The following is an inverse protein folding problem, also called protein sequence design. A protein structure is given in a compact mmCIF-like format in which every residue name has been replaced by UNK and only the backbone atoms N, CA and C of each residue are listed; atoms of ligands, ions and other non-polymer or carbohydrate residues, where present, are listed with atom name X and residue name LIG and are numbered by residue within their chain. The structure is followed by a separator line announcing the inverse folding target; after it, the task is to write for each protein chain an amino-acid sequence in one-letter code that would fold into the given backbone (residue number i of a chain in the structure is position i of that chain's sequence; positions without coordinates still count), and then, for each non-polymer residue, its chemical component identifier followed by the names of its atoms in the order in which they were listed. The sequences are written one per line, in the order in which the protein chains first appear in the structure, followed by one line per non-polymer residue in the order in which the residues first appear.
data_IF_002430501108
#
_entry.id   IF_002430501108
#
_cell.length_a   1.000
_cell.length_b   1.000
_cell.length_c   1.000
_cell.angle_alpha   90.00
_cell.angle_beta   90.00
_cell.angle_gamma   90.00
#
_symmetry.space_group_name_H-M   'P 1'
#
loop_
_entity.id
_entity.type
_entity.pdbx_description
1 polymer ?
#
# COMPACT_ATOMS: atom_id res chain seq x y z
N UNK A 1 18.56 2.49 -7.71
CA UNK A 1 18.63 3.03 -6.13
C UNK A 1 17.30 4.44 -6.69
N UNK A 2 16.43 3.90 -5.99
CA UNK A 2 15.32 5.12 -5.73
C UNK A 2 16.35 5.72 -4.50
N UNK A 3 16.56 7.15 -4.56
CA UNK A 3 17.08 7.60 -3.36
C UNK A 3 15.56 8.55 -2.83
N UNK A 4 15.02 7.74 -1.93
CA UNK A 4 13.70 8.18 -1.03
C UNK A 4 14.13 9.86 -1.13
N UNK A 5 13.12 10.58 -1.51
CA UNK A 5 12.86 11.86 -1.89
C UNK A 5 12.88 12.63 -0.47
N UNK A 6 12.83 11.99 0.14
CA UNK A 6 12.45 12.63 1.76
C UNK A 6 10.97 12.32 2.42
N UNK A 7 10.64 12.63 3.39
CA UNK A 7 9.47 13.10 3.70
C UNK A 7 8.59 14.08 4.17
N UNK A 8 7.59 14.40 3.50
CA UNK A 8 7.14 15.99 3.87
C UNK A 8 6.34 15.82 4.94
N UNK A 9 6.39 16.42 6.30
CA UNK A 9 4.76 16.50 6.95
C UNK A 9 3.66 17.30 7.00
N UNK A 10 2.53 17.14 6.57
CA UNK A 10 1.71 17.97 6.64
C UNK A 10 0.68 18.19 7.52
N UNK A 11 0.63 19.22 8.43
CA UNK A 11 -0.60 19.58 9.34
C UNK A 11 -1.82 19.55 9.07
N UNK A 12 -2.92 19.34 9.41
CA UNK A 12 -4.16 19.71 9.66
C UNK A 12 -4.94 20.98 9.09
N UNK A 13 -3.79 21.92 9.90
CA UNK A 13 -3.71 23.21 10.16
C UNK A 13 -3.71 24.06 8.81
N UNK A 14 -2.58 23.54 7.84
CA UNK A 14 -2.13 23.77 6.81
C UNK A 14 -2.82 23.44 5.26
N UNK A 15 -4.02 22.46 5.64
CA UNK A 15 -4.72 22.31 4.18
C UNK A 15 -6.35 22.64 4.52
N UNK A 16 -6.56 23.05 3.21
CA UNK A 16 -7.95 23.81 3.37
C UNK A 16 -9.38 22.61 3.24
N UNK A 17 -9.21 21.50 2.48
CA UNK A 17 -9.85 20.70 2.30
C UNK A 17 -9.57 19.31 2.48
N UNK A 18 -10.14 18.59 2.89
CA UNK A 18 -9.31 16.98 3.02
C UNK A 18 -10.53 15.84 3.10
N UNK A 19 -10.11 14.92 2.41
CA UNK A 19 -10.96 13.35 1.91
C UNK A 19 -10.11 12.28 2.21
N UNK A 20 -10.97 11.79 3.11
CA UNK A 20 -9.97 10.07 3.08
C UNK A 20 -11.12 9.54 3.14
N UNK A 21 -10.40 8.33 2.43
CA UNK A 21 -11.51 7.38 1.93
C UNK A 21 -10.53 5.81 2.42
N UNK A 22 -11.57 5.39 3.15
CA UNK A 22 -11.02 3.29 3.07
C UNK A 22 -11.71 2.82 2.73
N UNK A 23 -11.40 1.98 2.08
CA UNK A 23 -11.68 0.73 1.05
C UNK A 23 -11.57 -0.59 1.14
N UNK A 24 -12.41 -1.49 1.74
CA UNK A 24 -12.29 -2.90 2.39
C UNK A 24 -12.10 -3.46 1.74
N UNK A 25 -12.67 -3.22 0.22
CA UNK A 25 -12.32 -4.18 -1.31
C UNK A 25 -11.44 -5.16 -1.41
N UNK A 26 -10.45 -4.42 -1.37
CA UNK A 26 -9.08 -4.71 -1.73
C UNK A 26 -8.08 -5.21 -0.49
N UNK A 27 -9.05 -5.40 0.62
CA UNK A 27 -8.46 -6.03 2.03
C UNK A 27 -8.19 -7.80 2.01
N UNK A 28 -6.63 -7.80 1.49
CA UNK A 28 -6.85 -9.60 1.32
C UNK A 28 -5.70 -10.22 2.36
N UNK A 29 -6.34 -11.25 3.02
CA UNK A 29 -5.57 -12.22 4.51
C UNK A 29 -4.06 -12.50 3.27
N UNK A 30 -4.20 -12.86 2.14
CA UNK A 30 -3.05 -13.76 1.71
C UNK A 30 -2.88 -13.34 0.42
N UNK A 31 -2.00 -13.47 -0.62
CA UNK A 31 -1.60 -13.90 -1.70
C UNK A 31 -1.20 -15.14 -2.15
N UNK A 32 -1.80 -15.82 -2.95
CA UNK A 32 -1.09 -16.86 -3.87
C UNK A 32 -0.94 -16.83 -4.89
N UNK A 33 -0.04 -17.73 -5.18
CA UNK A 33 1.00 -18.01 -6.67
C UNK A 33 1.35 -18.96 -6.91
N UNK A 34 1.54 -19.52 -8.16
CA UNK A 34 1.79 -20.87 -8.67
C UNK A 34 2.92 -20.83 -9.25
N UNK A 35 3.76 -21.77 -9.18
CA UNK A 35 5.19 -21.97 -9.96
C UNK A 35 5.16 -23.13 -10.29
N UNK A 36 6.09 -23.53 -11.39
CA UNK A 36 6.22 -24.74 -11.36
C UNK A 36 7.75 -25.12 -11.19
N UNK A 37 8.03 -26.12 -10.41
CA UNK A 37 9.27 -26.22 -9.94
C UNK A 37 10.05 -27.31 -11.08
N UNK A 38 11.02 -27.19 -11.22
CA UNK A 38 12.03 -27.40 -12.15
C UNK A 38 12.25 -28.80 -11.89
N UNK A 39 12.80 -29.12 -11.09
CA UNK A 39 13.18 -30.44 -10.13
C UNK A 39 12.37 -31.62 -10.02
N UNK A 40 10.83 -31.48 -9.57
CA UNK A 40 10.18 -31.93 -9.86
C UNK A 40 8.93 -32.69 -10.94
N UNK A 41 9.12 -31.26 -11.71
CA UNK A 41 7.97 -31.09 -13.10
C UNK A 41 6.68 -30.69 -12.45
N UNK A 42 6.79 -30.80 -11.08
CA UNK A 42 4.85 -30.09 -10.34
C UNK A 42 4.91 -29.05 -10.06
N UNK A 43 3.73 -28.82 -9.86
CA UNK A 43 2.82 -27.05 -9.77
C UNK A 43 3.13 -27.37 -7.80
N UNK A 44 4.06 -25.75 -7.45
CA UNK A 44 3.85 -25.95 -5.97
C UNK A 44 3.31 -24.50 -5.90
N UNK A 45 2.80 -24.17 -5.09
CA UNK A 45 1.67 -22.89 -4.38
C UNK A 45 3.02 -22.38 -3.22
N UNK A 46 2.86 -20.88 -3.61
CA UNK A 46 3.37 -20.06 -2.84
C UNK A 46 2.70 -19.35 -2.02
N UNK A 47 2.01 -19.23 -0.81
CA UNK A 47 1.31 -17.92 -0.31
C UNK A 47 2.02 -17.34 0.56
N UNK A 48 1.92 -16.00 0.49
CA UNK A 48 2.30 -14.56 0.78
C UNK A 48 1.27 -14.14 1.97
N UNK A 49 1.14 -14.37 3.30
CA UNK A 49 0.08 -13.79 4.25
C UNK A 49 0.30 -11.85 4.49
N UNK A 50 -0.69 -11.29 4.70
CA UNK A 50 -0.73 -9.98 4.91
C UNK A 50 -0.75 -9.68 6.69
N UNK A 51 0.43 -9.15 6.89
CA UNK A 51 0.08 -8.95 8.40
C UNK A 51 -0.41 -7.79 8.54
N UNK A 52 -0.77 -6.45 7.81
CA UNK A 52 -1.49 -5.55 7.84
C UNK A 52 -3.04 -6.10 7.42
N UNK A 53 -3.58 -6.84 7.44
CA UNK A 53 -4.64 -7.32 6.85
C UNK A 53 -6.02 -7.57 8.27
N UNK A 54 -7.16 -6.45 8.52
CA UNK A 54 -7.76 -6.11 9.74
C UNK A 54 -8.37 -7.73 10.08
N UNK A 55 -8.41 -7.96 11.46
CA UNK A 55 -9.18 -8.83 12.14
C UNK A 55 -10.64 -9.21 11.44
N UNK A 56 -10.37 -10.73 10.86
CA UNK A 56 -11.58 -11.31 10.21
C UNK A 56 -11.46 -12.17 9.34
N UNK A 57 -12.07 -12.69 8.44
CA UNK A 57 -12.08 -13.49 7.40
C UNK A 57 -11.65 -13.12 5.56
N UNK A 58 -10.66 -12.19 5.72
CA UNK A 58 -10.73 -11.63 4.13
C UNK A 58 -10.40 -12.24 3.28
N UNK A 59 -10.65 -12.29 2.17
CA UNK A 59 -10.88 -13.41 0.90
C UNK A 59 -9.10 -13.53 0.59
N UNK A 60 -8.63 -15.07 0.39
CA UNK A 60 -7.40 -14.99 -0.02
C UNK A 60 -7.21 -15.26 -2.04
N UNK A 61 -6.21 -13.60 -2.16
CA UNK A 61 -6.29 -13.62 -3.46
C UNK A 61 -5.22 -14.69 -4.59
N UNK A 62 -6.07 -15.65 -5.38
CA UNK A 62 -5.08 -16.65 -5.69
C UNK A 62 -4.82 -16.36 -7.38
N UNK A 63 -3.26 -15.95 -7.86
CA UNK A 63 -2.97 -15.93 -8.72
C UNK A 63 -3.45 -16.78 -10.08
N UNK A 64 -3.73 -16.66 -11.08
CA UNK A 64 -4.25 -17.54 -12.31
C UNK A 64 -3.14 -17.93 -12.87
N UNK A 65 -1.82 -17.20 -13.07
CA UNK A 65 -0.52 -17.37 -14.01
C UNK A 65 0.01 -18.11 -12.79
N UNK A 66 0.78 -18.88 -14.01
CA UNK A 66 1.46 -20.74 -12.99
C UNK A 66 3.32 -19.65 -13.63
N UNK A 67 4.05 -18.79 -12.63
CA UNK A 67 5.32 -18.67 -12.70
C UNK A 67 6.79 -19.78 -12.98
N UNK A 68 7.42 -19.52 -13.96
CA UNK A 68 8.49 -20.39 -14.28
C UNK A 68 9.19 -21.32 -12.97
N UNK A 69 9.45 -19.89 -11.82
CA UNK A 69 10.35 -20.87 -10.42
C UNK A 69 9.24 -19.89 -9.80
N UNK A 70 9.76 -20.52 -8.19
CA UNK A 70 9.58 -19.71 -6.71
C UNK A 70 9.87 -18.39 -6.64
N UNK A 71 11.35 -18.08 -7.16
CA UNK A 71 11.50 -16.41 -7.00
C UNK A 71 10.90 -15.26 -7.87
N UNK A 72 10.17 -15.87 -8.88
CA UNK A 72 9.55 -15.10 -9.62
C UNK A 72 7.86 -14.65 -9.19
N UNK A 73 7.59 -16.25 -8.27
CA UNK A 73 6.27 -16.47 -7.73
C UNK A 73 6.32 -15.51 -6.69
N UNK A 74 7.04 -15.82 -5.74
CA UNK A 74 7.36 -14.73 -4.79
C UNK A 74 7.15 -13.10 -4.96
N UNK A 75 8.23 -12.20 -5.80
CA UNK A 75 8.06 -11.31 -6.26
C UNK A 75 7.09 -11.04 -6.69
N UNK A 76 6.08 -11.68 -7.35
CA UNK A 76 4.72 -11.34 -8.21
C UNK A 76 3.64 -10.91 -6.64
N UNK A 77 3.68 -12.15 -5.82
CA UNK A 77 2.99 -12.44 -4.66
C UNK A 77 2.84 -10.80 -4.08
N UNK A 78 4.61 -10.66 -3.77
CA UNK A 78 4.80 -8.95 -2.88
C UNK A 78 4.22 -8.02 -3.67
N UNK A 79 4.62 -8.16 -4.88
CA UNK A 79 4.25 -6.97 -5.68
C UNK A 79 2.32 -6.71 -5.80
N UNK A 80 1.56 -7.77 -5.63
CA UNK A 80 0.10 -7.63 -5.43
C UNK A 80 -0.35 -7.40 -4.35
N UNK A 81 0.41 -7.61 -3.56
CA UNK A 81 0.15 -7.77 -2.01
C UNK A 81 0.18 -6.23 -1.45
N UNK A 82 1.79 -5.79 -1.91
CA UNK A 82 1.86 -4.05 -1.87
C UNK A 82 1.06 -3.26 -2.70
N UNK A 83 0.50 -3.65 -4.23
CA UNK A 83 -0.63 -2.82 -5.01
C UNK A 83 -1.83 -3.03 -3.44
N UNK A 84 -2.29 -4.18 -3.50
CA UNK A 84 -3.94 -4.44 -2.17
C UNK A 84 -3.41 -3.41 -1.17
N UNK A 85 -2.33 -3.76 -0.81
CA UNK A 85 -2.49 -2.91 0.50
C UNK A 85 -2.16 -1.01 0.25
N UNK A 86 -2.13 -0.96 -0.96
CA UNK A 86 -2.16 0.86 -1.44
C UNK A 86 -3.47 1.05 -1.94
N UNK A 87 -4.02 0.44 -2.26
CA UNK A 87 -5.52 0.71 -2.88
C UNK A 87 -6.39 0.82 -1.73
N UNK A 88 -6.20 0.21 -0.47
CA UNK A 88 -7.15 0.18 0.35
C UNK A 88 -7.55 1.46 1.13
N UNK A 89 -6.21 2.71 1.47
CA UNK A 89 -6.61 4.02 1.57
C UNK A 89 -6.26 5.33 0.37
N UNK A 90 -7.06 6.00 -0.04
CA UNK A 90 -7.03 7.06 -0.84
C UNK A 90 -7.42 8.17 0.12
N UNK A 91 -6.38 9.21 0.14
CA UNK A 91 -6.50 10.77 0.64
C UNK A 91 -6.42 11.90 -0.55
N UNK A 92 -7.29 12.37 -0.32
CA UNK A 92 -6.94 13.91 -1.28
C UNK A 92 -7.10 15.27 -0.26
N UNK A 93 -6.02 15.93 -0.55
CA UNK A 93 -5.27 17.38 0.61
C UNK A 93 -5.68 18.47 -0.66
N UNK A 94 -6.27 19.46 -0.12
CA UNK A 94 -6.15 20.52 -1.18
C UNK A 94 -6.05 21.71 0.58
N UNK A 95 -5.14 22.47 -0.39
CA UNK A 95 -3.69 23.64 0.56
C UNK A 95 -3.26 24.42 -0.48
N UNK A 96 -2.95 25.86 0.05
CA UNK A 96 -2.21 26.58 -0.55
C UNK A 96 -0.96 26.50 -1.18
N UNK A 97 -1.09 26.93 -2.34
CA UNK A 97 0.58 26.58 -3.44
C UNK A 97 1.19 26.19 -2.40
N UNK A 98 2.20 24.92 -2.81
CA UNK A 98 3.49 24.32 -2.82
C UNK A 98 4.05 23.38 -3.50
N UNK A 99 5.46 24.22 -3.28
CA UNK A 99 6.56 23.47 -4.49
C UNK A 99 7.25 22.40 -3.78
N UNK A 100 7.15 21.75 -3.27
CA UNK A 100 7.56 20.97 -2.39
C UNK A 100 6.70 19.75 -2.52
N UNK A 101 6.12 19.58 -3.14
CA UNK A 101 4.67 18.44 -3.16
C UNK A 101 5.13 18.08 -4.59
N UNK A 102 5.56 16.62 -4.97
CA UNK A 102 4.97 16.13 -6.43
C UNK A 102 4.97 14.38 -6.33
N UNK A 103 4.98 13.84 -7.40
CA UNK A 103 4.23 12.49 -7.45
C UNK A 103 5.32 11.66 -7.04
N UNK A 104 5.24 10.12 -6.45
CA UNK A 104 5.97 9.18 -5.73
C UNK A 104 6.90 9.96 -4.91
N UNK A 105 6.59 11.32 -4.13
CA UNK A 105 6.88 11.71 -2.63
C UNK A 105 6.25 11.06 -1.80
N UNK A 106 6.86 11.13 -0.33
CA UNK A 106 5.96 10.35 0.74
C UNK A 106 6.14 11.99 1.28
N UNK A 107 4.27 11.54 1.85
CA UNK A 107 3.60 12.77 2.82
C UNK A 107 3.71 11.73 4.28
N UNK A 108 3.62 12.76 5.49
CA UNK A 108 3.15 12.41 7.03
C UNK A 108 2.01 13.36 7.62
N UNK A 109 1.03 12.56 7.20
CA UNK A 109 -0.36 13.63 7.92
C UNK A 109 -0.36 13.27 8.96
N UNK A 110 -0.54 14.52 9.85
CA UNK A 110 -0.68 14.77 10.97
C UNK A 110 -1.35 15.83 11.72
N UNK A 111 -2.30 14.89 12.66
CA UNK A 111 -3.48 15.82 13.59
C UNK A 111 -5.44 15.67 12.80
N UNK A 112 -5.08 14.75 12.01
CA UNK A 112 -6.63 14.80 11.09
C UNK A 112 -7.21 14.05 11.53
N UNK A 113 -7.23 12.82 12.39
CA UNK A 113 -7.86 11.99 13.03
C UNK A 113 -7.22 10.61 13.15
N UNK A 114 -7.59 10.07 14.72
CA UNK A 114 -6.67 8.72 14.84
C UNK A 114 -7.27 7.47 13.81
N UNK A 115 -6.16 6.82 12.94
CA UNK A 115 -6.81 6.20 11.84
C UNK A 115 -6.21 6.84 10.69
N UNK A 116 -5.93 8.07 10.34
CA UNK A 116 -5.80 8.45 9.15
C UNK A 116 -4.85 9.33 9.02
N UNK A 117 -4.10 9.61 10.65
CA UNK A 117 -2.46 10.03 10.41
C UNK A 117 -1.52 8.95 10.28
N UNK A 118 -0.47 9.24 9.09
CA UNK A 118 0.51 8.79 9.17
C UNK A 118 0.93 8.97 7.71
N UNK A 119 1.84 7.82 7.04
CA UNK A 119 2.57 8.00 5.77
C UNK A 119 1.68 7.68 4.79
N UNK A 120 1.77 8.60 3.35
CA UNK A 120 0.77 8.39 2.61
C UNK A 120 2.20 8.71 1.37
N UNK A 121 1.70 7.74 0.31
CA UNK A 121 2.30 8.05 -0.45
C UNK A 121 1.38 9.09 -1.96
N UNK A 122 2.23 9.99 -2.45
CA UNK A 122 1.84 11.02 -3.66
C UNK A 122 1.45 10.20 -4.62
N UNK A 123 0.29 9.93 -5.64
CA UNK A 123 0.31 9.77 -6.76
C UNK A 123 0.22 10.79 -7.79
N UNK A 124 -0.61 11.74 -7.45
CA UNK A 124 -0.88 12.58 -8.20
C UNK A 124 -0.38 14.35 -7.46
N UNK A 125 -0.43 15.19 -8.04
CA UNK A 125 -0.59 16.82 -7.72
C UNK A 125 -0.61 17.56 -8.73
N UNK A 126 -1.69 18.68 -8.21
CA UNK A 126 -2.43 19.58 -9.43
C UNK A 126 -2.20 20.77 -8.71
N UNK A 127 -1.37 21.84 -9.82
CA UNK A 127 -1.52 23.30 -8.95
C UNK A 127 -2.26 24.25 -9.80
N UNK A 128 -3.01 24.44 -9.16
CA UNK A 128 -4.03 25.72 -10.21
C UNK A 128 -3.82 27.33 -9.71
N UNK A 129 -3.63 27.90 -10.53
CA UNK A 129 -3.13 29.35 -10.55
C UNK A 129 -4.41 30.14 -10.91
N UNK A 130 -4.73 31.08 -10.10
CA UNK A 130 -6.37 31.85 -10.57
C UNK A 130 -5.63 32.86 -10.19
N UNK A 131 -6.93 34.27 -10.75
CA UNK A 131 -6.60 35.58 -10.15
C UNK A 131 -7.18 35.43 -8.35
N UNK A 132 -7.50 34.27 -7.62
CA UNK A 132 -7.54 34.07 -6.57
C UNK A 132 -6.55 33.78 -5.85
N UNK A 133 -5.72 33.68 -6.24
CA UNK A 133 -3.95 32.84 -5.86
C UNK A 133 -3.95 31.61 -6.33
N UNK A 134 -3.02 30.85 -5.71
CA UNK A 134 -2.30 29.71 -5.79
C UNK A 134 -2.89 28.48 -4.93
N UNK A 135 -3.12 27.08 -5.16
CA UNK A 135 -3.71 26.17 -4.89
C UNK A 135 -2.99 24.76 -5.37
N UNK A 136 -2.65 24.33 -3.90
CA UNK A 136 -1.82 22.70 -4.43
C UNK A 136 -3.50 21.64 -4.35
N UNK A 137 -3.78 20.70 -5.19
CA UNK A 137 -4.17 19.54 -4.74
C UNK A 137 -3.72 18.63 -4.69
N UNK A 138 -3.35 17.59 -3.87
CA UNK A 138 -2.61 16.58 -3.88
C UNK A 138 -3.21 15.08 -3.25
N UNK A 139 -3.04 13.97 -4.67
CA UNK A 139 -3.67 12.74 -4.17
C UNK A 139 -2.95 11.29 -4.04
N UNK A 140 -2.94 11.01 -3.09
CA UNK A 140 -2.06 9.89 -1.97
C UNK A 140 -2.76 8.45 -1.64
N UNK A 141 -2.08 7.43 -2.58
CA UNK A 141 -2.32 6.15 -2.18
C UNK A 141 -2.15 6.16 -0.67
N UNK A 142 -2.87 4.64 -0.25
CA UNK A 142 -1.81 4.23 1.13
C UNK A 142 -0.47 4.26 1.16
N UNK A 143 -0.03 4.52 1.75
CA UNK A 143 1.60 4.54 2.04
C UNK A 143 2.15 2.95 2.12
N UNK A 144 3.80 2.91 1.83
CA UNK A 144 4.69 1.63 1.95
C UNK A 144 3.78 0.93 3.21
N UNK A 145 3.55 1.45 4.35
CA UNK A 145 2.33 0.58 5.69
C UNK A 145 1.11 0.10 5.72
N UNK A 146 0.52 0.80 4.58
CA UNK A 146 -0.94 0.47 4.23
C UNK A 146 -1.98 0.31 4.98
N UNK A 147 -1.96 1.10 6.10
CA UNK A 147 -2.86 2.18 7.37
C UNK A 147 -1.87 2.64 8.44
N UNK A 148 -3.06 3.63 8.90
CA UNK A 148 -2.21 4.48 9.95
C UNK A 148 -2.05 3.33 10.90
N UNK A 149 -1.18 3.28 11.01
CA UNK A 149 -0.97 2.17 12.97
C UNK A 149 -1.38 2.32 13.99
N UNK A 150 -2.24 2.55 13.98
CA UNK A 150 -3.20 2.35 15.58
C UNK A 150 -2.29 1.88 17.00
N UNK A 151 -1.32 3.21 17.05
CA UNK A 151 -0.43 3.14 18.40
C UNK A 151 -1.15 1.80 19.05
N UNK A 152 -0.24 1.09 18.84
CA UNK A 152 -0.53 -0.12 20.22
C UNK A 152 -0.28 -1.56 19.67
N UNK A 153 0.36 -1.98 18.71
CA UNK A 153 0.46 -3.87 18.81
C UNK A 153 1.61 -3.63 18.02
N UNK A 154 2.32 -4.60 19.31
CA UNK A 154 3.39 -4.71 19.26
C UNK A 154 3.90 -5.61 17.66
N UNK A 155 4.55 -5.68 16.83
CA UNK A 155 5.17 -6.01 15.65
C UNK A 155 5.21 -7.78 15.99
N UNK A 156 4.48 -8.55 15.68
CA UNK A 156 4.52 -10.12 15.12
C UNK A 156 5.74 -10.22 14.18
N UNK A 157 6.78 -11.60 14.62
CA UNK A 157 8.20 -11.74 13.93
C UNK A 157 7.33 -12.06 12.46
N UNK A 158 8.43 -12.02 11.29
CA UNK A 158 7.32 -12.43 10.28
C UNK A 158 7.42 -13.87 10.18
N UNK A 159 5.81 -14.15 9.59
CA UNK A 159 6.03 -15.80 9.55
C UNK A 159 6.79 -16.36 8.35
N UNK A 160 7.28 -17.48 8.12
CA UNK A 160 7.93 -18.02 7.40
C UNK A 160 6.80 -18.14 6.20
N UNK A 161 7.34 -18.07 4.89
CA UNK A 161 6.72 -18.61 3.90
C UNK A 161 6.27 -20.02 3.80
N UNK A 162 5.08 -20.47 3.58
CA UNK A 162 4.40 -21.72 3.45
C UNK A 162 4.57 -22.21 1.96
N UNK A 163 5.07 -23.13 1.57
CA UNK A 163 5.06 -24.13 0.29
C UNK A 163 4.53 -25.04 0.54
N UNK A 164 3.44 -24.95 0.21
CA UNK A 164 2.78 -26.44 -0.03
C UNK A 164 2.61 -27.00 -1.19
N UNK A 165 3.00 -28.36 -1.53
CA UNK A 165 3.31 -29.15 -2.35
C UNK A 165 1.76 -29.83 -2.14
N UNK A 166 0.83 -29.72 -4.32
CA UNK A 166 -0.28 -30.23 -4.41
C UNK A 166 0.25 -31.65 -4.64
N UNK A 167 -0.34 -32.88 -3.93
CA UNK A 167 -0.50 -33.81 -4.31
C UNK A 167 -1.28 -34.23 -5.38
N UNK A 168 -0.93 -34.55 -6.46
CA UNK A 168 -2.36 -35.01 -7.63
C UNK A 168 -2.38 -36.58 -7.37
#
# INVERSE_FOLDING_TARGET
MSKAFGVVVIHRRDVSRFQFRLGDRNTHKAVSTKHQDKKSGKLAVVTLDNDDSPDGLPPVHTDRHIYPNKSAAEAVAKARLAAFNRSTAEVRLEMPGRTDLFAERTIDAQGFKVGFDGEYLVDSVEQVYTQAGWSTTVECNGGKKGKAKAKGKKKKPAKDLRVVQLQQ
#
